data_IF_246382864590
#
_entry.id   IF_246382864590
#
_cell.length_a   1.000
_cell.length_b   1.000
_cell.length_c   1.000
_cell.angle_alpha   90.00
_cell.angle_beta   90.00
_cell.angle_gamma   90.00
#
_symmetry.space_group_name_H-M   'P 1'
#
loop_
_entity.id
_entity.type
_entity.pdbx_description
1 polymer ?
#
# COMPACT_ATOMS: atom_id res chain seq x y z
N UNK A 1 20.24 -7.59 -28.73
CA UNK A 1 20.16 -9.05 -27.93
C UNK A 1 19.77 -9.06 -26.71
N UNK A 2 18.11 -8.96 -27.06
CA UNK A 2 17.15 -9.53 -25.96
C UNK A 2 17.33 -10.48 -25.25
N UNK A 3 17.67 -10.18 -23.91
CA UNK A 3 17.95 -11.24 -22.91
C UNK A 3 16.47 -11.59 -22.31
N UNK A 4 15.43 -11.79 -23.26
CA UNK A 4 13.66 -11.90 -22.32
C UNK A 4 13.80 -13.53 -21.88
N UNK A 5 14.61 -13.68 -20.84
CA UNK A 5 13.97 -14.80 -20.18
C UNK A 5 12.98 -14.40 -19.10
N UNK A 6 11.99 -14.46 -20.03
CA UNK A 6 10.16 -14.98 -19.59
C UNK A 6 10.01 -15.80 -19.32
N UNK A 7 10.71 -16.39 -17.73
CA UNK A 7 10.55 -17.58 -16.97
C UNK A 7 9.15 -17.73 -16.74
N UNK A 8 8.34 -18.70 -17.92
CA UNK A 8 7.64 -18.76 -17.84
C UNK A 8 6.91 -19.46 -16.00
N UNK A 9 6.11 -18.58 -15.11
CA UNK A 9 5.79 -18.28 -13.96
C UNK A 9 4.47 -19.70 -14.32
N UNK A 10 5.13 -21.07 -13.63
CA UNK A 10 4.31 -22.44 -13.43
C UNK A 10 3.25 -21.82 -11.95
N UNK A 11 2.15 -21.72 -12.23
CA UNK A 11 0.62 -20.96 -11.31
C UNK A 11 0.21 -22.31 -11.19
N UNK A 12 1.14 -23.59 -10.97
CA UNK A 12 0.51 -25.08 -10.47
C UNK A 12 -0.50 -24.60 -9.22
N UNK A 13 0.17 -24.05 -8.60
CA UNK A 13 -0.70 -24.25 -7.01
C UNK A 13 -2.02 -23.49 -6.96
N UNK A 14 -1.47 -22.11 -7.44
CA UNK A 14 -2.95 -21.06 -7.57
C UNK A 14 -3.88 -21.68 -8.74
N UNK A 15 -3.51 -22.45 -9.74
CA UNK A 15 -4.77 -22.69 -10.57
C UNK A 15 -5.40 -24.39 -9.78
N UNK A 16 -4.57 -24.51 -8.87
CA UNK A 16 -5.48 -25.66 -8.44
C UNK A 16 -7.36 -24.86 -7.32
N UNK A 17 -6.66 -23.42 -7.08
CA UNK A 17 -7.81 -23.04 -6.55
C UNK A 17 -8.89 -22.66 -7.40
N UNK A 18 -10.34 -22.50 -6.38
CA UNK A 18 -11.46 -21.89 -7.22
C UNK A 18 -11.17 -20.37 -7.81
N UNK A 19 -11.61 -20.29 -9.42
CA UNK A 19 -10.86 -18.51 -9.20
C UNK A 19 -11.78 -17.41 -8.70
N UNK A 20 -12.99 -18.15 -8.05
CA UNK A 20 -13.82 -17.03 -7.06
C UNK A 20 -13.09 -16.51 -5.87
N UNK A 21 -12.34 -17.95 -5.20
CA UNK A 21 -11.06 -17.79 -3.99
C UNK A 21 -9.63 -16.58 -4.92
N UNK A 22 -9.11 -16.89 -5.75
CA UNK A 22 -8.09 -16.45 -6.25
C UNK A 22 -8.84 -14.63 -6.31
N UNK A 23 -9.74 -14.44 -7.22
CA UNK A 23 -10.21 -13.32 -7.46
C UNK A 23 -10.42 -12.68 -6.38
N UNK A 24 -11.24 -13.30 -4.84
CA UNK A 24 -11.16 -12.26 -3.48
C UNK A 24 -9.94 -11.90 -3.02
N UNK A 25 -8.67 -12.86 -3.42
CA UNK A 25 -7.28 -12.39 -2.62
C UNK A 25 -6.94 -11.34 -3.61
N UNK A 26 -7.25 -11.24 -4.63
CA UNK A 26 -6.88 -10.19 -6.11
C UNK A 26 -7.41 -8.62 -5.48
N UNK A 27 -8.49 -8.74 -5.20
CA UNK A 27 -9.32 -7.13 -4.80
C UNK A 27 -8.95 -7.36 -3.24
N UNK A 28 -8.76 -7.80 -2.33
CA UNK A 28 -7.90 -7.57 -1.13
C UNK A 28 -6.43 -6.74 -1.50
N UNK A 29 -6.05 -7.78 -2.51
CA UNK A 29 -4.33 -6.92 -2.94
C UNK A 29 -5.09 -5.87 -3.08
N UNK A 30 -5.39 -5.63 -4.85
CA UNK A 30 -5.87 -4.01 -5.16
C UNK A 30 -6.46 -3.10 -4.22
N UNK A 31 -7.01 -2.98 -3.16
CA UNK A 31 -7.64 -2.60 -2.73
C UNK A 31 -6.69 -1.63 -1.26
N UNK A 32 -5.35 -3.12 -1.33
CA UNK A 32 -4.43 -3.01 -0.24
C UNK A 32 -3.17 -1.99 -0.90
N UNK A 33 -2.93 -2.08 -2.33
CA UNK A 33 -1.84 -1.19 -3.06
C UNK A 33 -2.45 0.36 -3.29
N UNK A 34 -4.48 0.19 -3.46
CA UNK A 34 -4.59 1.70 -3.40
C UNK A 34 -4.82 2.69 -2.58
N UNK A 35 -5.13 1.61 -1.38
CA UNK A 35 -4.66 2.44 0.42
C UNK A 35 -2.62 2.53 0.24
N UNK A 36 -1.75 1.94 -0.26
CA UNK A 36 -0.63 2.45 -0.66
C UNK A 36 -0.43 4.04 -1.24
N UNK A 37 -1.31 3.91 -2.50
CA UNK A 37 -1.76 5.23 -3.14
C UNK A 37 -1.99 6.30 -2.80
N UNK A 38 -3.39 6.35 -2.18
CA UNK A 38 -3.66 7.06 -0.57
C UNK A 38 -2.52 7.62 0.29
N UNK A 39 -1.62 6.69 0.93
CA UNK A 39 -0.57 7.51 1.66
C UNK A 39 0.23 7.52 1.19
N UNK A 40 1.07 7.78 0.02
CA UNK A 40 1.68 8.75 -1.07
C UNK A 40 1.28 9.65 -1.18
N UNK A 41 0.01 9.55 -1.64
CA UNK A 41 -0.86 10.93 -2.12
C UNK A 41 -0.68 11.99 -0.63
N UNK A 42 -1.13 11.70 0.40
CA UNK A 42 -0.84 12.12 1.86
C UNK A 42 0.50 12.90 1.88
N UNK A 43 1.67 11.91 1.63
CA UNK A 43 3.21 12.56 2.00
C UNK A 43 3.41 13.46 0.98
N UNK A 44 2.96 13.36 -0.15
CA UNK A 44 3.05 14.45 -1.69
C UNK A 44 2.27 15.83 -1.30
N UNK A 45 0.76 15.53 -0.73
CA UNK A 45 0.52 17.21 0.28
C UNK A 45 1.80 17.85 1.02
N UNK A 46 1.77 17.07 1.91
CA UNK A 46 2.82 17.69 3.10
C UNK A 46 4.18 18.84 2.18
N UNK A 47 4.98 17.88 0.87
CA UNK A 47 5.58 18.43 0.62
C UNK A 47 5.38 19.87 -0.16
N UNK A 48 4.10 19.81 -0.80
CA UNK A 48 3.24 20.81 -1.44
C UNK A 48 2.64 22.15 0.23
N UNK A 49 3.19 21.22 0.50
CA UNK A 49 2.52 22.62 2.05
C UNK A 49 3.76 22.98 2.28
N UNK A 50 4.98 22.16 2.51
CA UNK A 50 6.35 22.96 2.56
C UNK A 50 6.50 23.94 1.81
N UNK A 51 6.25 23.87 0.29
CA UNK A 51 6.35 24.28 -0.72
C UNK A 51 5.75 26.32 -1.04
N UNK A 52 4.58 25.73 -0.06
CA UNK A 52 3.55 27.37 0.10
C UNK A 52 4.02 27.98 0.99
N UNK A 53 4.74 26.93 2.46
CA UNK A 53 5.21 27.97 3.47
C UNK A 53 6.86 28.42 2.90
N UNK A 54 7.24 27.91 2.32
CA UNK A 54 8.38 28.17 1.88
C UNK A 54 8.47 29.93 0.77
N UNK A 55 7.28 29.57 0.00
CA UNK A 55 7.37 30.87 -1.10
C UNK A 55 6.29 31.80 -0.47
N UNK A 56 5.53 31.94 0.03
CA UNK A 56 4.37 32.70 1.08
C UNK A 56 4.41 33.38 1.82
N UNK A 57 5.37 32.52 3.21
CA UNK A 57 5.41 32.60 4.76
C UNK A 57 6.81 32.85 4.94
N UNK A 58 7.82 32.23 4.67
CA UNK A 58 9.07 32.07 4.44
C UNK A 58 9.87 33.54 3.83
N UNK A 59 10.38 34.08 4.73
CA UNK A 59 11.34 35.76 4.34
C UNK A 59 10.08 36.85 4.38
N UNK A 60 8.85 36.65 4.84
CA UNK A 60 7.87 37.89 5.39
C UNK A 60 7.88 38.30 6.58
N UNK A 61 8.12 39.65 7.15
CA UNK A 61 7.84 40.06 8.55
C UNK A 61 6.47 40.10 8.51
N UNK A 62 6.14 39.60 9.88
CA UNK A 62 5.03 39.04 10.48
C UNK A 62 5.00 39.47 12.11
N UNK A 63 3.82 40.18 12.34
CA UNK A 63 3.63 40.42 14.05
C UNK A 63 3.66 39.22 14.79
N UNK A 64 4.54 39.08 15.67
CA UNK A 64 4.62 37.31 16.62
C UNK A 64 3.25 36.70 16.72
N UNK A 65 2.01 37.49 17.44
CA UNK A 65 0.88 37.29 17.38
C UNK A 65 0.14 36.24 16.47
N UNK A 66 0.62 36.98 14.89
CA UNK A 66 0.13 36.44 13.63
C UNK A 66 0.80 35.09 13.05
N UNK A 67 1.81 35.19 13.02
CA UNK A 67 2.73 34.15 13.36
C UNK A 67 3.01 32.82 13.64
N UNK A 68 2.60 33.14 14.96
CA UNK A 68 2.52 31.85 16.24
C UNK A 68 0.76 31.02 15.60
N UNK A 69 0.36 32.30 15.34
CA UNK A 69 -1.08 31.16 14.98
C UNK A 69 -0.97 30.36 13.59
N UNK A 70 0.01 31.15 12.30
CA UNK A 70 -0.05 30.47 11.19
C UNK A 70 0.56 28.99 11.70
N UNK A 71 1.87 29.40 12.46
CA UNK A 71 2.53 28.44 12.80
C UNK A 71 1.20 26.95 13.19
N UNK A 72 0.91 27.76 14.65
CA UNK A 72 -0.07 26.63 14.82
C UNK A 72 -1.45 26.05 13.99
N UNK A 73 -2.01 26.56 12.87
CA UNK A 73 -2.53 26.35 12.00
C UNK A 73 -1.65 24.90 11.10
N UNK A 74 -0.74 25.47 10.65
CA UNK A 74 0.03 24.41 10.04
C UNK A 74 0.16 23.21 10.88
N UNK A 75 0.76 23.64 12.00
CA UNK A 75 0.89 22.30 12.76
C UNK A 75 -0.49 21.34 12.42
N UNK A 76 -1.38 21.69 12.78
CA UNK A 76 -2.99 21.58 12.67
C UNK A 76 -2.56 20.61 11.48
N UNK A 77 -2.86 21.38 10.46
CA UNK A 77 -2.72 20.22 8.93
C UNK A 77 -2.08 19.41 8.99
N UNK A 78 -1.20 19.37 9.56
CA UNK A 78 0.28 18.62 9.44
C UNK A 78 -0.45 17.32 10.23
N UNK A 79 -0.72 17.47 11.60
CA UNK A 79 -1.60 16.71 12.29
C UNK A 79 -2.05 15.91 11.65
N UNK A 80 -3.36 16.62 11.40
CA UNK A 80 -4.56 15.76 10.23
C UNK A 80 -3.94 14.79 9.55
N UNK A 81 -3.08 15.11 8.68
CA UNK A 81 -2.49 14.24 7.12
C UNK A 81 -1.85 13.36 8.49
N UNK A 82 -0.73 13.61 9.03
CA UNK A 82 -0.58 11.82 9.89
C UNK A 82 -1.38 11.16 10.24
N UNK A 83 -2.69 12.12 10.81
CA UNK A 83 -3.89 11.12 11.36
C UNK A 83 -4.36 10.11 10.15
N UNK A 84 -4.62 10.87 9.02
CA UNK A 84 -5.09 10.04 8.09
C UNK A 84 -4.16 8.89 7.40
N UNK A 85 -2.69 8.61 7.59
CA UNK A 85 -1.18 8.04 7.46
C UNK A 85 -2.13 6.91 8.03
N UNK A 86 -2.25 7.22 9.24
CA UNK A 86 -2.11 6.44 10.52
C UNK A 86 -3.49 4.86 10.38
N UNK A 87 -4.36 5.46 9.84
CA UNK A 87 -5.63 4.96 9.29
C UNK A 87 -5.78 4.30 8.05
N UNK A 88 -5.18 4.85 7.46
CA UNK A 88 -4.83 4.41 5.68
C UNK A 88 -3.61 3.29 5.96
N UNK A 89 -2.76 3.58 6.71
CA UNK A 89 -1.65 2.58 7.13
C UNK A 89 -2.62 1.19 7.45
N UNK A 90 -3.24 1.11 8.87
CA UNK A 90 -4.05 0.01 9.52
C UNK A 90 -4.93 -0.40 8.74
N UNK A 91 -6.12 0.23 7.79
CA UNK A 91 -6.85 -0.16 7.00
C UNK A 91 -5.76 -1.35 5.97
N UNK A 92 -4.57 -1.04 5.34
CA UNK A 92 -3.95 -2.24 4.28
C UNK A 92 -3.27 -2.97 5.09
N UNK A 93 -2.93 -2.69 6.60
CA UNK A 93 -2.20 -3.91 7.01
C UNK A 93 -3.28 -4.49 7.01
N UNK A 94 -4.92 -4.98 7.62
CA UNK A 94 -5.89 -5.71 7.83
C UNK A 94 -5.95 -6.25 6.46
N UNK A 95 -6.13 -5.43 5.40
CA UNK A 95 -6.26 -6.09 4.28
C UNK A 95 -5.32 -7.69 4.09
N UNK A 96 -3.94 -7.04 4.24
CA UNK A 96 -2.67 -8.13 4.16
C UNK A 96 -2.93 -8.89 4.92
N UNK A 97 -3.00 -8.85 6.15
CA UNK A 97 -3.75 -9.94 7.21
C UNK A 97 -4.28 -10.87 6.57
N UNK A 98 -5.88 -10.01 6.13
CA UNK A 98 -6.67 -11.35 5.43
C UNK A 98 -6.52 -11.98 4.40
N UNK A 99 -5.42 -11.75 3.61
CA UNK A 99 -4.98 -12.35 2.68
C UNK A 99 -4.25 -13.72 2.76
N UNK A 100 -3.17 -13.42 3.62
CA UNK A 100 -2.60 -14.35 4.65
C UNK A 100 -3.30 -15.38 5.26
N UNK A 101 -4.38 -14.55 5.94
CA UNK A 101 -5.13 -15.76 5.98
C UNK A 101 -5.69 -16.73 5.11
N UNK A 102 -6.30 -15.91 3.85
CA UNK A 102 -6.93 -16.54 3.03
C UNK A 102 -6.14 -17.44 2.58
N UNK A 103 -4.89 -17.83 2.30
CA UNK A 103 -3.83 -18.23 1.49
C UNK A 103 -3.32 -19.54 2.62
N UNK A 104 -3.16 -19.09 3.86
CA UNK A 104 -3.05 -20.16 4.82
C UNK A 104 -4.43 -21.38 4.74
N UNK A 105 -5.16 -20.76 4.91
CA UNK A 105 -6.51 -21.31 4.15
C UNK A 105 -6.78 -22.32 3.50
N UNK A 106 -6.66 -21.46 2.28
CA UNK A 106 -6.78 -22.37 1.14
C UNK A 106 -5.62 -23.49 0.77
N UNK A 107 -4.05 -22.94 1.09
CA UNK A 107 -3.06 -23.88 1.78
C UNK A 107 -3.54 -25.45 2.36
N UNK A 108 -3.80 -25.72 3.16
CA UNK A 108 -5.12 -26.50 4.37
C UNK A 108 -5.89 -27.61 3.12
N UNK A 109 -6.66 -26.43 2.92
CA UNK A 109 -7.89 -26.79 2.28
C UNK A 109 -7.72 -27.76 0.89
N UNK A 110 -6.58 -27.42 0.13
CA UNK A 110 -6.03 -28.28 -1.22
C UNK A 110 -4.65 -28.92 -0.78
N UNK A 111 -4.27 -28.70 0.22
CA UNK A 111 -3.28 -29.36 0.57
C UNK A 111 -1.93 -28.98 0.03
N UNK A 112 -1.51 -28.13 -0.36
CA UNK A 112 -0.27 -26.94 -1.04
C UNK A 112 0.25 -26.32 -0.36
N UNK A 113 1.83 -26.15 -0.35
CA UNK A 113 2.48 -26.12 0.46
C UNK A 113 2.25 -24.13 0.08
N UNK A 114 1.96 -23.41 1.78
CA UNK A 114 1.37 -22.17 1.70
C UNK A 114 2.90 -21.55 1.56
N UNK A 115 3.84 -21.76 1.06
CA UNK A 115 5.03 -20.82 0.72
C UNK A 115 5.34 -20.85 -1.11
N UNK A 116 4.99 -21.69 -1.13
CA UNK A 116 4.69 -21.72 -3.03
C UNK A 116 2.85 -21.26 -3.65
N UNK A 117 2.18 -21.57 -2.84
CA UNK A 117 1.33 -20.65 -2.84
C UNK A 117 1.11 -19.20 -2.82
N UNK A 118 1.90 -19.18 -1.85
CA UNK A 118 2.00 -17.49 -1.77
C UNK A 118 2.61 -16.85 -2.61
N UNK A 119 3.89 -17.22 -3.09
CA UNK A 119 4.87 -16.98 -3.97
C UNK A 119 4.48 -16.82 -5.06
N UNK A 120 3.63 -17.68 -5.47
CA UNK A 120 2.74 -17.61 -6.80
C UNK A 120 2.07 -16.83 -6.65
N UNK A 121 0.93 -16.29 -6.01
CA UNK A 121 -0.55 -15.92 -6.20
C UNK A 121 0.43 -14.03 -5.80
N UNK A 122 1.81 -14.17 -5.39
CA UNK A 122 2.37 -12.94 -5.28
C UNK A 122 3.08 -12.26 -6.43
N UNK A 123 3.68 -12.88 -7.20
CA UNK A 123 3.87 -12.87 -8.61
C UNK A 123 2.86 -12.92 -9.81
N UNK A 124 1.74 -13.48 -9.35
CA UNK A 124 0.82 -13.25 -10.10
C UNK A 124 0.21 -11.88 -9.70
N UNK A 125 -0.29 -11.18 -8.14
CA UNK A 125 -0.97 -10.08 -8.26
C UNK A 125 0.55 -9.19 -8.34
N UNK A 126 1.58 -9.02 -8.60
CA UNK A 126 2.68 -8.08 -8.48
C UNK A 126 2.29 -8.04 -10.31
N UNK A 127 2.69 -8.52 -10.97
CA UNK A 127 2.51 -8.76 -11.84
C UNK A 127 1.18 -7.69 -13.09
N UNK A 128 0.26 -7.92 -12.04
CA UNK A 128 -1.08 -7.03 -12.18
C UNK A 128 -1.35 -6.00 -12.06
N UNK A 129 -1.00 -5.66 -10.29
CA UNK A 129 -0.99 -4.68 -9.81
C UNK A 129 0.10 -4.00 -9.50
N UNK A 130 1.02 -4.14 -9.64
CA UNK A 130 2.18 -3.54 -8.83
C UNK A 130 2.53 -3.82 -7.66
N UNK A 131 3.71 -3.09 -6.93
CA UNK A 131 3.49 -3.85 -5.46
C UNK A 131 5.11 -4.27 -4.85
N UNK A 132 4.98 -4.57 -3.86
CA UNK A 132 5.83 -4.70 -3.30
C UNK A 132 5.48 -6.50 -2.80
N UNK A 133 4.63 -6.90 -3.47
CA UNK A 133 4.16 -8.55 -3.18
C UNK A 133 4.06 -8.67 -1.55
N UNK A 134 3.47 -10.16 -1.93
CA UNK A 134 2.98 -10.55 -0.53
C UNK A 134 4.22 -11.59 0.16
N UNK A 135 4.32 -11.43 1.01
CA UNK A 135 5.49 -12.60 1.97
C UNK A 135 4.76 -13.74 3.11
N UNK A 136 4.72 -14.71 2.87
CA UNK A 136 4.24 -15.69 4.12
C UNK A 136 5.82 -16.35 4.37
N UNK A 137 6.52 -16.22 5.59
CA UNK A 137 6.99 -17.14 6.30
C UNK A 137 6.12 -18.27 7.35
#
# INVERSE_FOLDING_TARGET
MENETTEKIELKSLEAIPKEKTQEMMDLYGASIDMETYAKLCFALIFVLVLIHNIFIAGNSYAIDTYDTIMAVELSIVGVIILAVFVIAGIAMSKSSQIKKLIVENSKKYKLKKEELGEEFSLFAVHLYGGRGITIK
#
